data_IF_526553947050
#
_entry.id   IF_526553947050
#
_cell.length_a   1.000
_cell.length_b   1.000
_cell.length_c   1.000
_cell.angle_alpha   90.00
_cell.angle_beta   90.00
_cell.angle_gamma   90.00
#
_symmetry.space_group_name_H-M   'P 1'
#
loop_
_entity.id
_entity.type
_entity.pdbx_description
1 polymer ?
#
# COMPACT_ATOMS: atom_id res chain seq x y z
N UNK A 1 -37.33 -11.53 2.40
CA UNK A 1 -36.41 -11.25 3.89
C UNK A 1 -34.99 -10.86 2.74
N UNK A 2 -34.43 -9.96 2.39
CA UNK A 2 -32.90 -9.58 1.44
C UNK A 2 -32.68 -9.30 3.19
N UNK A 3 -31.05 -10.28 3.72
CA UNK A 3 -30.47 -9.23 4.17
C UNK A 3 -29.16 -9.27 3.57
N UNK A 4 -28.81 -7.61 3.69
CA UNK A 4 -27.87 -7.41 3.32
C UNK A 4 -26.73 -7.95 4.21
N UNK A 5 -25.46 -8.40 3.93
CA UNK A 5 -24.47 -9.01 4.65
C UNK A 5 -23.22 -8.35 4.30
N UNK A 6 -23.24 -7.10 4.82
CA UNK A 6 -21.52 -6.71 4.36
C UNK A 6 -20.67 -7.37 5.57
N UNK A 7 -19.77 -7.96 5.26
CA UNK A 7 -18.96 -7.89 5.91
C UNK A 7 -17.69 -7.06 6.48
N UNK A 8 -17.61 -6.76 8.13
CA UNK A 8 -16.60 -5.65 8.25
C UNK A 8 -15.74 -6.87 8.97
N UNK A 9 -15.48 -7.65 8.62
CA UNK A 9 -13.98 -8.25 9.48
C UNK A 9 -12.95 -8.50 8.52
N UNK A 10 -12.42 -7.68 8.10
CA UNK A 10 -10.80 -7.76 7.26
C UNK A 10 -10.44 -9.33 7.30
N UNK A 11 -9.85 -10.34 6.13
CA UNK A 11 -8.87 -10.57 6.59
C UNK A 11 -7.61 -10.73 7.49
N UNK A 12 -7.51 -11.38 8.12
CA UNK A 12 -6.42 -11.43 9.23
C UNK A 12 -4.99 -12.01 8.64
N UNK A 13 -4.27 -11.11 8.58
CA UNK A 13 -2.38 -11.14 7.66
C UNK A 13 -1.69 -10.56 8.52
N UNK A 14 -0.33 -11.38 8.54
CA UNK A 14 0.43 -10.73 8.75
C UNK A 14 1.97 -10.96 7.72
N UNK A 15 2.64 -10.30 7.28
CA UNK A 15 3.76 -9.85 6.42
C UNK A 15 5.04 -10.04 7.41
N UNK A 16 6.17 -11.20 7.17
CA UNK A 16 7.34 -11.10 7.76
C UNK A 16 8.63 -10.87 6.54
N UNK A 17 9.10 -9.94 6.37
CA UNK A 17 10.09 -9.63 5.59
C UNK A 17 11.82 -9.70 6.39
N UNK A 18 12.71 -10.45 5.99
CA UNK A 18 14.09 -10.62 6.55
C UNK A 18 14.53 -9.68 5.61
N UNK A 19 15.45 -8.87 6.52
CA UNK A 19 16.82 -8.30 5.97
C UNK A 19 16.00 -6.81 4.97
N UNK A 20 15.64 -5.96 5.45
CA UNK A 20 14.81 -4.88 5.11
C UNK A 20 15.77 -3.74 4.06
N UNK A 21 17.04 -3.75 4.46
CA UNK A 21 18.20 -3.19 3.68
C UNK A 21 19.21 -4.22 3.00
N UNK A 22 18.50 -5.33 2.57
CA UNK A 22 19.16 -6.35 1.54
C UNK A 22 18.72 -6.53 0.44
N UNK A 23 18.10 -5.87 -0.26
CA UNK A 23 17.48 -5.84 -1.62
C UNK A 23 18.42 -6.48 -2.74
N UNK A 24 19.67 -6.18 -2.75
CA UNK A 24 20.84 -6.57 -3.66
C UNK A 24 21.21 -8.22 -3.77
N UNK A 25 20.51 -8.82 -2.62
CA UNK A 25 20.67 -10.47 -2.58
C UNK A 25 19.62 -10.91 -2.84
N UNK A 26 19.36 -12.17 -3.26
CA UNK A 26 17.76 -12.66 -3.66
C UNK A 26 17.48 -12.97 -1.94
N UNK A 27 16.52 -12.34 -2.60
CA UNK A 27 15.48 -12.31 -1.00
C UNK A 27 13.97 -13.09 -1.02
N UNK A 28 13.45 -12.44 0.04
CA UNK A 28 11.82 -13.40 0.32
C UNK A 28 11.39 -12.53 1.04
N UNK A 29 9.96 -12.68 1.18
CA UNK A 29 8.97 -12.18 1.95
C UNK A 29 7.58 -13.55 2.09
N UNK A 30 6.95 -13.50 3.47
CA UNK A 30 6.27 -14.69 3.50
C UNK A 30 5.29 -13.82 3.97
N UNK A 31 3.87 -14.20 3.78
CA UNK A 31 2.84 -13.69 4.08
C UNK A 31 1.97 -15.23 4.86
N UNK A 32 1.52 -14.82 5.93
CA UNK A 32 0.84 -16.04 6.89
C UNK A 32 -0.61 -15.14 6.85
N UNK A 33 -1.42 -16.34 6.89
CA UNK A 33 -3.17 -15.96 6.97
C UNK A 33 -3.29 -16.48 8.54
N UNK A 34 -4.34 -15.82 9.99
CA UNK A 34 -4.36 -16.65 10.54
C UNK A 34 -5.22 -17.81 10.71
N UNK A 35 -5.10 -18.27 11.43
CA UNK A 35 -5.56 -19.86 11.48
C UNK A 35 -7.09 -20.21 11.22
N UNK A 36 -7.73 -18.92 11.67
CA UNK A 36 -9.69 -18.54 11.28
C UNK A 36 -9.58 -18.40 9.43
N UNK A 37 -8.36 -17.84 9.57
CA UNK A 37 -8.69 -17.32 7.88
C UNK A 37 -7.39 -18.32 6.90
N UNK A 38 -6.86 -19.69 7.11
CA UNK A 38 -6.39 -20.44 6.74
C UNK A 38 -6.31 -20.99 6.18
N UNK A 39 -8.12 -21.35 6.37
CA UNK A 39 -8.88 -22.90 5.36
C UNK A 39 -8.81 -22.79 4.09
N UNK A 40 -9.45 -24.21 3.41
CA UNK A 40 -9.68 -23.87 2.12
C UNK A 40 -10.39 -22.74 1.18
N UNK A 41 -11.22 -22.07 2.11
CA UNK A 41 -11.84 -21.14 1.86
C UNK A 41 -11.28 -19.22 1.49
N UNK A 42 -9.78 -19.65 1.42
CA UNK A 42 -9.09 -18.36 0.33
C UNK A 42 -9.07 -18.47 -0.81
N UNK A 43 -9.90 -17.56 -1.47
CA UNK A 43 -9.75 -17.49 -2.68
C UNK A 43 -8.81 -17.16 -3.25
N UNK A 44 -7.92 -16.32 -2.79
CA UNK A 44 -6.25 -16.06 -3.34
C UNK A 44 -5.48 -15.13 -3.02
N UNK A 45 -4.51 -15.68 -2.38
CA UNK A 45 -3.14 -15.09 -2.02
C UNK A 45 -2.73 -14.15 -3.22
N UNK A 46 -2.25 -12.64 -3.49
CA UNK A 46 -1.67 -12.54 -4.41
C UNK A 46 -0.37 -11.73 -3.65
N UNK A 47 1.00 -11.99 -4.28
CA UNK A 47 1.75 -10.81 -4.16
C UNK A 47 1.47 -9.50 -4.98
N UNK A 48 2.45 -8.55 -4.41
CA UNK A 48 1.72 -6.78 -5.36
C UNK A 48 3.34 -6.25 -5.00
N UNK A 49 3.84 -5.18 -6.21
CA UNK A 49 4.26 -4.11 -5.75
C UNK A 49 3.13 -3.17 -5.42
N UNK A 50 3.52 -1.85 -4.41
CA UNK A 50 2.21 -0.94 -3.92
C UNK A 50 2.73 -0.09 -5.24
N UNK A 51 3.60 0.29 -5.58
CA UNK A 51 4.23 1.43 -6.48
C UNK A 51 4.85 1.22 -7.27
N UNK A 52 5.50 2.30 -8.04
CA UNK A 52 6.99 2.15 -9.33
C UNK A 52 8.22 3.45 -8.01
N UNK A 53 8.94 2.65 -8.09
CA UNK A 53 10.12 3.44 -7.05
C UNK A 53 10.97 3.51 -8.47
N UNK A 54 11.12 3.58 -9.16
CA UNK A 54 12.32 3.39 -10.63
C UNK A 54 11.55 4.03 -11.28
N UNK A 55 12.85 4.76 -12.49
CA UNK A 55 12.33 4.86 -14.06
C UNK A 55 11.57 4.26 -14.89
N UNK A 56 11.49 3.14 -15.29
CA UNK A 56 10.87 2.59 -16.40
C UNK A 56 10.37 1.07 -15.78
N UNK A 57 9.32 0.57 -16.53
CA UNK A 57 8.53 -0.04 -16.10
C UNK A 57 9.71 -1.87 -15.81
N UNK A 58 10.43 -1.78 -16.54
CA UNK A 58 11.34 -3.41 -16.65
C UNK A 58 12.52 -2.98 -15.24
N UNK A 59 12.60 -1.69 -15.11
CA UNK A 59 13.38 -1.55 -13.00
C UNK A 59 12.36 -1.86 -12.28
N UNK A 60 10.99 -1.94 -12.23
CA UNK A 60 9.48 -1.75 -11.59
C UNK A 60 9.05 -3.52 -11.76
N UNK A 61 9.60 -4.61 -11.92
CA UNK A 61 8.59 -5.32 -12.70
C UNK A 61 8.02 -5.84 -11.27
N UNK A 62 6.84 -6.62 -11.22
CA UNK A 62 5.69 -7.17 -10.31
C UNK A 62 6.65 -7.93 -9.98
N UNK A 63 6.37 -8.62 -8.39
CA UNK A 63 7.01 -9.37 -7.29
C UNK A 63 6.25 -10.82 -8.26
N UNK A 64 6.97 -12.41 -8.29
CA UNK A 64 6.79 -13.32 -8.70
C UNK A 64 5.39 -14.13 -7.83
N UNK A 65 4.57 -15.25 -8.60
CA UNK A 65 3.56 -15.06 -7.43
C UNK A 65 3.76 -15.89 -6.70
N UNK A 66 3.40 -15.97 -5.25
CA UNK A 66 3.68 -16.73 -3.88
C UNK A 66 3.30 -18.32 -3.77
N UNK A 67 4.54 -18.92 -3.73
CA UNK A 67 4.07 -19.92 -3.16
C UNK A 67 3.74 -20.47 -2.14
N UNK A 68 2.90 -21.82 -2.17
CA UNK A 68 2.28 -22.02 -0.56
C UNK A 68 3.57 -23.04 -0.32
N UNK A 69 2.91 -23.06 0.94
CA UNK A 69 4.10 -24.20 2.22
C UNK A 69 3.51 -24.32 3.27
N UNK A 70 2.64 -25.75 3.17
CA UNK A 70 2.02 -26.44 4.37
C UNK A 70 2.95 -27.37 5.19
N UNK A 71 3.89 -26.84 5.47
CA UNK A 71 5.10 -26.51 6.91
C UNK A 71 4.43 -26.89 8.30
N UNK A 72 4.83 -26.76 9.58
CA UNK A 72 4.14 -26.59 11.25
C UNK A 72 3.69 -25.27 11.14
N UNK A 73 4.29 -24.02 10.22
CA UNK A 73 3.40 -22.95 10.16
C UNK A 73 2.90 -22.90 8.61
N UNK A 74 1.97 -23.19 8.22
CA UNK A 74 1.52 -22.70 6.88
C UNK A 74 1.70 -21.01 6.19
N UNK A 75 1.91 -21.09 5.13
CA UNK A 75 2.70 -19.53 4.51
C UNK A 75 2.58 -19.42 3.08
N UNK A 76 2.72 -18.26 2.78
CA UNK A 76 3.08 -18.09 1.26
C UNK A 76 4.49 -17.16 0.96
N UNK A 77 5.14 -18.01 0.60
CA UNK A 77 6.75 -17.21 0.10
C UNK A 77 6.66 -16.42 -1.08
N UNK A 78 7.15 -15.54 -1.24
CA UNK A 78 7.43 -14.21 -1.99
C UNK A 78 8.92 -14.40 -2.55
N UNK A 79 9.37 -15.18 -3.33
CA UNK A 79 10.75 -15.46 -3.63
C UNK A 79 11.22 -14.04 -4.59
N UNK A 80 11.70 -13.19 -4.58
CA UNK A 80 12.25 -12.08 -5.51
C UNK A 80 13.73 -12.41 -6.17
N UNK A 81 13.60 -12.87 -7.55
CA UNK A 81 14.96 -13.30 -8.02
C UNK A 81 15.64 -11.80 -8.47
N UNK A 82 17.05 -11.21 -8.19
CA UNK A 82 17.51 -10.19 -7.97
C UNK A 82 17.78 -10.28 -9.91
N UNK A 83 17.83 -10.58 -10.43
CA UNK A 83 18.46 -10.36 -11.62
C UNK A 83 19.52 -9.71 -12.10
N UNK A 84 20.45 -9.53 -10.95
CA UNK A 84 21.43 -8.21 -11.44
C UNK A 84 20.81 -7.15 -11.55
N UNK A 85 19.87 -6.63 -11.19
CA UNK A 85 19.08 -5.18 -12.36
C UNK A 85 18.52 -4.65 -10.44
N UNK A 86 18.92 -5.39 -9.30
CA UNK A 86 18.14 -5.20 -8.09
C UNK A 86 16.63 -5.19 -8.11
N UNK A 87 15.57 -6.07 -8.68
CA UNK A 87 14.50 -6.23 -8.94
C UNK A 87 13.14 -6.31 -7.41
N UNK A 88 14.04 -6.25 -6.39
CA UNK A 88 13.81 -6.61 -5.35
C UNK A 88 13.81 -5.66 -4.44
N UNK A 89 14.10 -4.05 -5.46
CA UNK A 89 13.74 -2.91 -4.65
C UNK A 89 12.77 -2.81 -4.49
N UNK A 90 12.14 -1.67 -3.42
CA UNK A 90 10.61 -0.87 -3.43
C UNK A 90 9.75 -1.10 -2.81
N UNK A 91 8.43 -0.99 -2.54
CA UNK A 91 7.59 -1.46 -2.00
C UNK A 91 6.63 -2.77 -2.38
N UNK A 92 6.24 -3.88 -1.93
CA UNK A 92 5.52 -4.73 -2.31
C UNK A 92 4.96 -5.36 -0.81
N UNK A 93 4.10 -6.71 -1.38
CA UNK A 93 2.88 -6.85 -0.26
C UNK A 93 1.97 -7.92 -0.56
N UNK A 94 1.49 -8.12 0.01
CA UNK A 94 0.59 -9.53 -0.09
C UNK A 94 -1.01 -9.14 -0.22
N UNK A 95 -2.38 -9.84 -0.65
CA UNK A 95 -3.09 -8.90 -1.13
C UNK A 95 -4.01 -11.17 -0.86
N UNK A 96 -4.94 -10.30 0.21
CA UNK A 96 -5.87 -12.08 0.33
C UNK A 96 -7.06 -11.74 0.36
N UNK A 97 -7.77 -12.36 -0.11
CA UNK A 97 -9.13 -12.12 -0.72
C UNK A 97 -9.95 -13.68 0.22
N UNK A 98 -10.61 -13.40 0.81
CA UNK A 98 -12.22 -14.60 1.38
C UNK A 98 -13.47 -14.22 1.31
N UNK A 99 -14.18 -15.18 0.75
CA UNK A 99 -15.52 -14.79 0.15
C UNK A 99 -16.04 -14.68 1.60
N UNK A 100 -16.98 -13.15 1.31
CA UNK A 100 -17.54 -13.05 3.08
C UNK A 100 -16.75 -12.15 4.59
N UNK A 101 -15.49 -11.59 3.61
CA UNK A 101 -14.51 -10.75 4.54
C UNK A 101 -14.49 -9.34 3.75
N UNK A 102 -13.48 -8.76 4.19
CA UNK A 102 -12.88 -7.23 3.65
C UNK A 102 -11.54 -8.18 2.75
N UNK A 103 -11.37 -7.48 1.85
CA UNK A 103 -10.13 -7.65 1.19
C UNK A 103 -9.01 -7.07 2.10
N UNK A 104 -8.31 -8.06 2.16
CA UNK A 104 -6.69 -6.93 3.16
C UNK A 104 -5.52 -6.85 2.05
N UNK A 105 -5.12 -5.98 2.44
CA UNK A 105 -3.90 -5.79 1.59
C UNK A 105 -2.55 -5.23 2.84
N UNK A 106 -1.50 -5.33 2.94
CA UNK A 106 0.11 -5.44 4.02
C UNK A 106 0.89 -5.47 2.72
N UNK A 107 1.87 -4.25 3.35
CA UNK A 107 2.74 -4.06 2.47
C UNK A 107 4.32 -4.17 3.35
N UNK A 108 5.31 -3.90 2.71
CA UNK A 108 6.76 -4.10 3.46
C UNK A 108 7.86 -3.26 2.10
N UNK A 109 8.62 -2.58 3.04
CA UNK A 109 9.62 -1.63 2.28
C UNK A 109 10.81 -2.49 2.11
N UNK A 110 11.60 -2.89 0.67
CA UNK A 110 13.08 -3.21 1.00
C UNK A 110 13.92 -2.12 0.05
N UNK A 111 15.12 -1.73 0.90
CA UNK A 111 16.02 -1.17 0.12
C UNK A 111 17.20 -1.63 0.09
N UNK A 112 18.75 -1.06 0.00
CA UNK A 112 19.92 -1.81 -0.44
C UNK A 112 20.55 -1.25 0.84
N UNK A 113 21.48 -2.26 1.00
CA UNK A 113 22.38 -1.89 2.16
C UNK A 113 23.30 -0.91 1.95
N UNK A 114 23.68 -0.28 0.70
CA UNK A 114 24.56 0.41 0.07
C UNK A 114 23.77 1.90 -0.43
N UNK A 115 22.36 1.55 0.14
CA UNK A 115 21.77 2.93 -0.18
C UNK A 115 22.60 3.92 0.65
N UNK A 116 22.51 5.19 -0.72
CA UNK A 116 23.08 6.29 -0.30
C UNK A 116 22.23 7.53 0.83
N UNK A 117 20.90 7.09 0.45
CA UNK A 117 20.01 7.53 0.97
C UNK A 117 19.70 6.66 1.66
N UNK A 118 19.24 6.64 2.98
CA UNK A 118 17.96 6.28 3.90
C UNK A 118 17.26 6.57 5.17
N UNK A 119 15.76 6.30 5.26
CA UNK A 119 15.23 6.92 6.64
C UNK A 119 15.83 7.24 7.50
N UNK A 120 15.59 8.31 8.52
CA UNK A 120 16.08 8.30 9.41
C UNK A 120 15.46 7.35 10.68
N UNK A 121 16.60 7.19 11.66
CA UNK A 121 16.79 5.77 12.05
C UNK A 121 15.70 4.69 11.39
N UNK A 122 16.68 4.33 10.39
CA UNK A 122 15.99 2.98 9.99
C UNK A 122 14.79 2.68 9.45
N UNK A 123 13.23 3.92 9.77
CA UNK A 123 12.02 3.64 9.77
C UNK A 123 11.67 4.26 8.42
N UNK A 124 11.43 3.35 7.68
CA UNK A 124 10.66 3.12 6.36
C UNK A 124 9.28 2.97 6.32
N UNK A 125 8.19 2.99 7.73
CA UNK A 125 6.78 3.36 7.61
C UNK A 125 7.18 4.37 8.65
N UNK A 126 6.05 5.47 8.39
CA UNK A 126 5.46 6.21 9.54
C UNK A 126 3.71 6.21 9.73
N UNK A 127 3.47 6.21 10.28
CA UNK A 127 1.57 6.41 10.71
C UNK A 127 1.67 7.84 11.51
N UNK A 128 0.72 8.68 10.41
CA UNK A 128 0.10 9.82 11.12
C UNK A 128 -1.28 9.58 11.34
N UNK A 129 -2.17 10.53 11.85
CA UNK A 129 -4.12 10.73 11.38
C UNK A 129 -4.60 11.94 10.30
N UNK A 130 -5.39 12.06 10.11
CA UNK A 130 -5.92 13.16 9.20
C UNK A 130 -5.86 14.12 10.50
N UNK A 131 -5.49 15.35 9.77
CA UNK A 131 -5.48 17.20 10.52
C UNK A 131 -3.99 16.79 11.24
N UNK A 132 -3.24 16.01 11.50
CA UNK A 132 -1.82 15.99 12.01
C UNK A 132 -1.01 17.12 11.34
N UNK A 133 -0.14 17.67 12.07
CA UNK A 133 0.05 18.87 11.36
C UNK A 133 2.12 18.52 11.84
N UNK A 134 2.55 19.67 10.93
CA UNK A 134 4.05 19.49 10.86
C UNK A 134 4.74 18.09 10.46
N UNK A 135 3.89 17.29 9.85
CA UNK A 135 4.73 16.11 9.34
C UNK A 135 5.09 16.03 8.36
N UNK A 136 6.79 15.10 9.27
CA UNK A 136 7.91 15.31 8.71
C UNK A 136 8.90 14.20 8.00
N UNK A 137 8.98 13.51 6.98
CA UNK A 137 9.66 12.66 6.50
C UNK A 137 11.22 12.59 6.09
N UNK A 138 11.96 12.30 6.74
CA UNK A 138 13.16 12.59 7.29
C UNK A 138 14.06 11.52 6.76
N UNK A 139 15.59 11.88 6.29
CA UNK A 139 16.22 10.63 5.14
C UNK A 139 17.81 11.34 5.58
N UNK A 140 18.40 10.31 6.09
CA UNK A 140 20.29 10.58 6.46
C UNK A 140 20.72 10.43 4.71
N UNK A 141 21.68 11.04 4.68
CA UNK A 141 22.77 10.84 3.38
C UNK A 141 23.94 10.08 4.11
N UNK A 142 24.73 8.83 3.35
CA UNK A 142 25.96 8.58 3.76
C UNK A 142 26.72 9.05 3.46
N UNK A 143 28.01 8.63 4.20
CA UNK A 143 29.08 9.64 4.18
C UNK A 143 29.61 10.16 2.44
N UNK A 144 29.65 9.46 2.18
CA UNK A 144 30.07 8.90 0.55
C UNK A 144 29.23 10.14 -0.20
N UNK A 145 28.26 10.14 0.03
CA UNK A 145 27.34 11.16 -0.92
C UNK A 145 27.47 12.22 0.00
N UNK A 146 28.02 13.04 1.20
CA UNK A 146 27.96 13.97 1.95
C UNK A 146 29.15 14.87 1.59
N UNK A 147 30.42 13.70 0.80
CA UNK A 147 31.72 13.80 0.11
C UNK A 147 31.21 14.69 -1.06
N UNK A 148 30.84 13.24 -2.13
CA UNK A 148 30.63 13.42 -3.31
C UNK A 148 29.64 14.93 -4.07
N UNK A 149 28.83 15.13 -2.77
CA UNK A 149 27.73 16.21 -3.05
C UNK A 149 28.60 17.29 -2.86
N UNK A 150 29.92 17.70 -2.20
CA UNK A 150 30.40 18.67 -1.34
C UNK A 150 29.36 19.38 -0.29
N UNK A 151 28.41 18.19 0.43
CA UNK A 151 28.04 18.92 1.36
C UNK A 151 28.33 19.39 2.51
N UNK A 152 29.58 19.01 2.86
CA UNK A 152 30.58 19.64 3.73
C UNK A 152 30.65 21.39 4.15
N UNK A 153 29.80 21.95 2.95
CA UNK A 153 29.97 23.21 2.27
C UNK A 153 29.02 23.50 2.44
N UNK A 154 27.38 23.39 2.84
CA UNK A 154 26.17 23.41 2.95
C UNK A 154 25.19 23.48 0.86
N UNK A 155 26.23 23.38 -0.23
CA UNK A 155 25.65 23.96 -1.26
C UNK A 155 24.84 23.26 -2.86
N UNK A 156 24.73 21.75 -1.82
CA UNK A 156 24.55 20.92 -3.36
C UNK A 156 23.43 20.31 -2.74
N UNK A 157 22.73 20.36 -1.82
CA UNK A 157 21.58 19.72 -1.71
C UNK A 157 20.49 19.59 -2.80
N UNK A 158 20.63 20.71 -3.16
CA UNK A 158 20.03 20.71 -4.86
C UNK A 158 19.41 19.74 -5.97
N UNK A 159 20.75 18.61 -5.67
CA UNK A 159 20.76 17.57 -6.14
C UNK A 159 19.43 16.35 -5.98
N UNK A 160 19.09 16.65 -4.68
CA UNK A 160 17.81 16.10 -3.82
C UNK A 160 16.65 15.86 -4.76
N UNK A 161 15.97 14.96 -5.13
CA UNK A 161 14.85 14.78 -5.34
C UNK A 161 13.55 13.89 -4.91
N UNK A 162 12.54 14.73 -4.17
CA UNK A 162 11.58 14.30 -3.49
C UNK A 162 9.91 13.69 -4.72
N UNK A 163 9.77 12.72 -4.73
CA UNK A 163 8.76 12.06 -5.38
C UNK A 163 7.72 11.11 -4.45
N UNK A 164 6.55 11.42 -4.98
CA UNK A 164 5.44 10.94 -4.50
C UNK A 164 4.67 10.23 -4.96
N UNK A 165 4.24 8.62 -4.89
CA UNK A 165 3.68 7.37 -5.71
C UNK A 165 3.99 7.63 -7.17
N UNK A 166 5.20 7.44 -7.49
CA UNK A 166 5.97 7.85 -8.94
C UNK A 166 5.25 9.13 -9.55
N UNK A 167 4.91 10.39 -8.69
CA UNK A 167 4.03 11.19 -9.48
C UNK A 167 4.93 11.90 -9.86
N UNK A 168 4.75 13.75 -10.16
CA UNK A 168 5.95 14.80 -10.32
C UNK A 168 6.65 14.63 -9.33
N UNK A 169 7.93 15.20 -9.13
CA UNK A 169 8.64 15.95 -8.23
C UNK A 169 7.89 17.11 -7.34
N UNK A 170 7.83 16.51 -6.38
CA UNK A 170 7.06 16.99 -5.05
C UNK A 170 7.74 17.86 -4.17
N UNK A 171 8.96 18.00 -4.47
CA UNK A 171 10.12 18.68 -3.97
C UNK A 171 11.28 18.82 -4.30
N UNK A 172 12.30 19.79 -4.37
CA UNK A 172 13.47 19.61 -4.91
C UNK A 172 14.86 20.46 -3.87
N UNK A 173 15.83 19.58 -3.61
CA UNK A 173 16.77 19.35 -2.05
C UNK A 173 15.98 19.52 -0.80
N UNK A 174 17.10 19.71 0.38
CA UNK A 174 17.07 18.72 1.33
C UNK A 174 16.90 17.38 1.82
N UNK A 175 17.50 16.93 3.13
CA UNK A 175 17.03 15.79 3.58
C UNK A 175 15.49 15.47 4.49
N UNK A 176 14.63 16.33 4.07
CA UNK A 176 13.39 16.46 4.54
C UNK A 176 12.45 16.63 4.06
N UNK A 177 11.37 15.95 4.19
CA UNK A 177 9.96 16.35 3.45
C UNK A 177 9.29 16.83 4.52
N UNK A 178 8.62 17.89 4.30
CA UNK A 178 7.50 18.41 5.15
C UNK A 178 6.46 18.79 4.37
N UNK A 179 5.27 18.34 4.97
CA UNK A 179 4.00 17.75 4.33
C UNK A 179 3.39 19.19 5.12
N UNK A 180 2.99 20.17 4.00
CA UNK A 180 2.49 21.79 4.89
C UNK A 180 1.06 21.33 4.67
N UNK A 181 0.76 21.92 6.06
CA UNK A 181 -0.56 21.95 6.90
C UNK A 181 -1.17 20.71 7.25
N UNK A 182 -2.55 20.42 7.42
CA UNK A 182 -3.12 19.28 7.69
C UNK A 182 -3.07 18.02 7.13
N UNK A 183 -2.82 17.19 7.48
CA UNK A 183 -2.80 15.78 6.41
C UNK A 183 -4.11 14.95 6.32
N UNK A 184 -3.85 14.62 5.29
CA UNK A 184 -5.06 14.50 4.37
C UNK A 184 -4.90 13.20 3.77
N UNK A 185 -5.97 12.24 3.12
CA UNK A 185 -6.30 10.93 3.30
C UNK A 185 -5.30 10.54 2.02
N UNK A 186 -5.12 11.35 0.68
CA UNK A 186 -4.36 11.26 -0.36
C UNK A 186 -2.92 11.79 0.06
N UNK A 187 -2.31 12.06 1.00
CA UNK A 187 -0.93 12.44 1.35
C UNK A 187 0.13 10.77 1.46
N UNK A 188 -1.30 9.94 1.90
CA UNK A 188 -0.65 8.40 2.34
C UNK A 188 0.01 8.19 1.22
N UNK A 189 0.70 7.08 1.11
CA UNK A 189 1.49 6.29 -0.28
C UNK A 189 3.46 6.26 0.22
N UNK A 190 3.71 6.48 -0.92
CA UNK A 190 5.29 6.34 -0.71
C UNK A 190 5.85 7.33 -1.62
N UNK A 191 6.64 8.22 -0.64
CA UNK A 191 7.91 8.96 -0.86
C UNK A 191 9.09 8.77 -0.94
N UNK A 192 9.47 8.90 -1.66
CA UNK A 192 10.74 8.93 -2.35
C UNK A 192 12.03 10.28 -2.39
N UNK A 193 13.03 9.51 -1.67
CA UNK A 193 14.06 10.56 -2.26
C UNK A 193 15.28 10.18 -2.89
N UNK A 194 15.64 11.20 -3.76
CA UNK A 194 16.86 10.45 -4.56
C UNK A 194 17.93 11.13 -5.36
N UNK A 195 19.40 10.94 -5.01
CA UNK A 195 19.39 11.85 -6.02
C UNK A 195 19.78 12.10 -7.60
N UNK A 196 19.74 13.56 -7.70
CA UNK A 196 19.06 13.47 -9.85
C UNK A 196 20.23 12.70 -10.14
N UNK A 197 18.98 12.02 -11.57
CA UNK A 197 20.13 11.42 -12.48
C UNK A 197 20.62 9.92 -12.04
N UNK A 198 20.04 9.20 -10.85
CA UNK A 198 20.37 8.03 -9.78
C UNK A 198 18.94 7.27 -9.49
N UNK A 199 17.86 7.89 -9.72
CA UNK A 199 16.79 7.10 -9.57
C UNK A 199 16.75 5.41 -9.98
N UNK A 200 17.23 5.28 -11.27
CA UNK A 200 17.36 3.95 -11.62
C UNK A 200 18.01 2.99 -10.99
N UNK A 201 19.17 3.49 -10.20
CA UNK A 201 20.38 2.68 -9.34
C UNK A 201 19.68 2.32 -8.50
N UNK A 202 18.54 2.32 -7.33
CA UNK A 202 17.86 2.16 -6.42
C UNK A 202 18.60 2.27 -5.51
N UNK A 203 19.32 3.07 -5.21
CA UNK A 203 20.23 3.63 -4.17
C UNK A 203 19.68 4.91 -3.33
N UNK A 204 18.09 4.66 -3.24
CA UNK A 204 17.54 6.03 -2.57
C UNK A 204 16.53 5.31 -1.89
N UNK A 205 16.25 6.73 -0.87
CA UNK A 205 15.74 6.28 0.47
C UNK A 205 13.98 5.99 0.13
N UNK A 206 13.25 5.34 1.32
CA UNK A 206 12.29 4.96 0.53
C UNK A 206 10.85 5.02 2.23
N UNK A 207 9.93 6.02 2.03
CA UNK A 207 9.25 5.71 3.29
C UNK A 207 7.54 6.11 2.69
N UNK A 208 6.90 4.91 3.83
CA UNK A 208 6.13 4.80 3.28
C UNK A 208 4.76 5.27 4.49
N UNK A 209 4.38 6.44 3.49
CA UNK A 209 3.55 7.12 5.24
C UNK A 209 2.27 6.54 4.97
N UNK A 210 1.04 6.46 6.46
CA UNK A 210 0.31 5.44 6.24
C UNK A 210 -0.83 6.38 7.24
N UNK A 211 -1.91 6.71 6.74
CA UNK A 211 -2.86 8.34 6.64
C UNK A 211 -4.06 7.48 7.27
N UNK A 212 -4.03 7.80 8.83
CA UNK A 212 -5.45 6.99 9.43
C UNK A 212 -6.44 7.92 9.83
N UNK A 213 -7.51 7.49 8.79
CA UNK A 213 -8.71 8.53 9.28
C UNK A 213 -10.19 7.68 9.78
N UNK A 214 -10.55 8.75 10.41
CA UNK A 214 -12.41 8.03 11.15
C UNK A 214 -12.75 7.30 9.75
N UNK A 215 -12.94 6.22 10.05
CA UNK A 215 -13.96 5.27 8.92
C UNK A 215 -15.73 5.64 9.38
N UNK A 216 -16.16 6.61 8.77
CA UNK A 216 -17.34 6.45 9.16
C UNK A 216 -18.28 5.69 8.31
N UNK A 217 -18.57 4.42 9.08
CA UNK A 217 -19.53 3.41 8.69
C UNK A 217 -21.12 4.01 8.27
N UNK A 218 -21.21 4.40 6.90
CA UNK A 218 -22.35 4.90 6.74
C UNK A 218 -23.70 3.51 6.76
N UNK A 219 -24.67 2.76 7.34
CA UNK A 219 -25.07 1.73 6.97
C UNK A 219 -25.89 2.57 6.41
N UNK A 220 -26.51 2.30 4.80
CA UNK A 220 -27.43 2.29 3.92
C UNK A 220 -28.10 1.19 3.89
N UNK A 221 -29.36 1.49 4.79
CA UNK A 221 -30.14 0.31 4.79
C UNK A 221 -31.47 0.71 3.84
N UNK A 222 -31.54 0.26 2.56
CA UNK A 222 -32.68 0.39 1.78
C UNK A 222 -33.71 -0.46 2.23
N UNK A 223 -34.96 -0.19 2.34
CA UNK A 223 -36.24 -0.73 3.33
C UNK A 223 -37.11 -0.77 2.03
N UNK A 224 -37.00 -1.76 1.23
CA UNK A 224 -37.67 -2.02 -0.10
C UNK A 224 -38.83 -2.24 0.39
N UNK A 225 -40.11 -1.84 0.50
CA UNK A 225 -42.22 -1.79 0.70
C UNK A 225 -42.11 -2.35 -0.64
N UNK A 226 -42.68 -3.97 -0.44
CA UNK A 226 -43.13 -4.76 -1.96
C UNK A 226 -44.54 -4.07 -1.57
N UNK A 227 -45.65 -3.08 -2.42
CA UNK A 227 -46.78 -3.11 -2.48
C UNK A 227 -46.87 -3.14 -4.20
N UNK A 228 -48.59 -3.80 -4.03
CA UNK A 228 -48.72 -5.09 -5.28
C UNK A 228 -48.21 -4.37 -6.68
N UNK A 229 -48.09 -3.17 -7.18
CA UNK A 229 -48.52 -2.29 -8.37
C UNK A 229 -47.10 -1.46 -8.70
N UNK A 230 -46.18 -1.01 -7.72
CA UNK A 230 -45.21 -0.22 -7.84
C UNK A 230 -43.67 -0.50 -6.91
N UNK A 231 -43.01 -0.36 -7.63
CA UNK A 231 -41.34 0.31 -6.42
C UNK A 231 -41.57 1.82 -6.00
N UNK A 232 -41.78 1.77 -5.18
CA UNK A 232 -41.31 3.03 -4.20
C UNK A 232 -39.95 3.02 -3.53
N UNK A 233 -39.12 3.59 -3.76
CA UNK A 233 -37.59 4.16 -3.36
C UNK A 233 -38.00 5.00 -2.34
N UNK A 234 -37.67 4.81 -0.97
CA UNK A 234 -37.55 5.91 -0.25
C UNK A 234 -36.55 6.14 0.99
N UNK A 235 -35.71 7.26 0.70
CA UNK A 235 -34.63 7.99 1.41
C UNK A 235 -35.10 8.56 2.90
N UNK A 236 -35.16 7.93 3.74
CA UNK A 236 -35.65 8.85 4.93
C UNK A 236 -34.25 9.05 5.35
N UNK A 237 -34.15 10.06 5.86
CA UNK A 237 -33.11 10.69 6.87
C UNK A 237 -31.29 10.45 6.28
N UNK A 238 -30.78 11.00 5.34
CA UNK A 238 -29.49 11.21 5.36
C UNK A 238 -29.32 13.06 4.71
N UNK A 239 -28.63 13.44 5.62
CA UNK A 239 -27.85 14.65 5.56
C UNK A 239 -26.72 14.22 5.19
N UNK A 240 -26.37 13.92 3.94
CA UNK A 240 -25.02 12.96 3.25
C UNK A 240 -25.28 13.94 1.71
N UNK A 241 -24.15 14.85 1.50
CA UNK A 241 -23.78 15.39 0.18
C UNK A 241 -23.10 14.15 -0.50
N UNK A 242 -24.06 13.46 -1.39
CA UNK A 242 -23.39 12.10 -2.35
C UNK A 242 -23.23 12.95 -3.55
N UNK A 243 -21.85 12.86 -3.98
CA UNK A 243 -21.38 12.45 -4.96
C UNK A 243 -20.97 11.32 -5.44
N UNK A 244 -22.11 10.52 -5.77
CA UNK A 244 -22.05 9.17 -6.30
C UNK A 244 -22.27 9.01 -7.88
N UNK A 245 -21.11 8.33 -8.46
CA UNK A 245 -21.32 7.34 -9.61
C UNK A 245 -21.58 5.68 -9.20
N UNK A 246 -22.76 5.58 -9.09
CA UNK A 246 -22.54 4.36 -9.43
C UNK A 246 -23.43 3.38 -10.08
N UNK A 247 -23.29 2.60 -11.11
CA UNK A 247 -24.09 1.55 -11.90
C UNK A 247 -24.24 0.22 -11.05
N UNK A 248 -25.45 0.25 -10.30
CA UNK A 248 -25.81 -0.83 -9.71
C UNK A 248 -26.48 -2.35 -10.68
N UNK A 249 -26.11 -3.16 -11.13
CA UNK A 249 -26.70 -4.33 -11.92
C UNK A 249 -27.39 -5.30 -10.94
N UNK A 250 -28.71 -5.34 -10.77
CA UNK A 250 -29.52 -6.46 -9.75
C UNK A 250 -29.54 -7.39 -10.83
N UNK A 251 -29.06 -8.81 -9.95
CA UNK A 251 -29.79 -9.90 -10.30
C UNK A 251 -30.72 -10.54 -9.80
N UNK A 252 -32.03 -10.92 -10.70
CA UNK A 252 -33.41 -11.55 -10.11
C UNK A 252 -33.44 -12.69 -10.07
N UNK A 253 -33.30 -13.64 -9.51
CA UNK A 253 -33.78 -15.03 -9.51
C UNK A 253 -34.88 -14.97 -9.03
N UNK A 254 -36.06 -15.99 -10.14
CA UNK A 254 -37.29 -16.03 -9.75
C UNK A 254 -37.23 -17.88 -9.50
N UNK A 255 -37.83 -18.25 -8.64
CA UNK A 255 -38.20 -19.31 -8.16
C UNK A 255 -39.49 -19.48 -8.69
N UNK A 256 -40.09 -20.53 -9.78
CA UNK A 256 -41.01 -20.89 -9.92
C UNK A 256 -41.22 -22.02 -8.94
N UNK A 257 -42.71 -21.57 -8.26
CA UNK A 257 -43.15 -22.97 -7.54
C UNK A 257 -44.04 -23.87 -8.29
N UNK A 258 -44.08 -25.05 -8.39
CA UNK A 258 -45.26 -25.72 -9.35
C UNK A 258 -45.95 -25.84 -7.99
N UNK A 259 -47.35 -25.61 -8.16
CA UNK A 259 -48.50 -26.04 -7.88
C UNK A 259 -48.97 -27.26 -8.54
#
# INVERSE_FOLDING_TARGET
>A
MIKCFYSTEPVKMTILTFNHFESEVDSKYQCYLNNDDSDEDVKTMESMRTGWTRDTAKENPDPPSPSWHSGSIPRYTVTMGNNGANDAFGVFGCKATKPGKLETSISTTRMRSDAVIVPTNELFTQTVNINDTDVRIDMNLSTDVRIDMNLSTGNNLWNLRWQHNNGNIVSVGGSTFLIEGPIQLHDAGIYECYVRGNRSLAEHGLNVLLVRGEQLVSQICCIFKFSKLSLQLTIENCHIILHMYLSCTILIYTHKKKT
#
